data_IF_585375047367
#
_entry.id   IF_585375047367
#
_cell.length_a   1.000
_cell.length_b   1.000
_cell.length_c   1.000
_cell.angle_alpha   90.00
_cell.angle_beta   90.00
_cell.angle_gamma   90.00
#
_symmetry.space_group_name_H-M   'P 1'
#
loop_
_entity.id
_entity.type
_entity.pdbx_description
1 polymer ?
#
# COMPACT_ATOMS: atom_id res chain seq x y z
N UNK A 1 18.14 1.36 3.08
CA UNK A 1 16.85 0.75 2.42
C UNK A 1 16.34 2.16 3.35
N UNK A 2 15.64 3.07 2.72
CA UNK A 2 15.10 4.65 3.58
C UNK A 2 14.04 4.06 4.28
N UNK A 3 13.75 2.98 4.87
CA UNK A 3 12.25 2.64 5.51
C UNK A 3 13.46 2.52 7.00
N UNK A 4 14.84 2.30 6.93
CA UNK A 4 15.32 1.71 8.25
C UNK A 4 16.58 3.04 8.27
N UNK A 5 17.04 3.75 7.64
CA UNK A 5 18.22 4.35 7.29
C UNK A 5 17.64 5.76 8.81
N UNK A 6 18.60 5.61 9.21
CA UNK A 6 18.63 7.03 10.52
C UNK A 6 18.66 8.09 9.86
N UNK A 7 18.93 8.61 8.41
CA UNK A 7 19.05 9.74 8.05
C UNK A 7 17.59 10.16 7.81
N UNK A 8 17.04 9.47 8.13
CA UNK A 8 15.24 9.30 7.43
C UNK A 8 14.40 9.55 8.18
N UNK A 9 15.13 9.04 9.66
CA UNK A 9 14.21 9.15 11.27
C UNK A 9 13.41 9.87 11.41
N UNK A 10 11.39 9.56 11.53
CA UNK A 10 10.67 10.35 11.35
C UNK A 10 10.26 11.30 10.38
N UNK A 11 10.88 10.69 8.65
CA UNK A 11 10.98 11.21 7.91
C UNK A 11 9.97 10.15 6.93
N UNK A 12 9.80 9.05 7.07
CA UNK A 12 9.02 8.30 6.57
C UNK A 12 7.71 8.05 6.93
N UNK A 13 6.30 7.57 6.30
CA UNK A 13 5.27 6.80 7.17
C UNK A 13 4.89 5.28 5.89
N UNK A 14 3.82 4.99 6.58
CA UNK A 14 3.16 3.92 6.00
C UNK A 14 1.31 3.94 6.41
N UNK A 15 0.92 3.02 5.74
CA UNK A 15 -0.98 2.93 5.76
C UNK A 15 -0.76 1.67 6.66
N UNK A 16 -1.53 1.62 7.78
CA UNK A 16 -1.73 0.31 8.73
C UNK A 16 -2.54 -0.48 7.55
N UNK A 17 -1.83 -0.86 7.22
CA UNK A 17 -1.90 -2.79 6.69
C UNK A 17 -1.01 -3.67 6.80
N UNK A 18 -1.59 -4.91 7.24
CA UNK A 18 -0.80 -6.09 6.83
C UNK A 18 -0.02 -6.45 5.59
N UNK A 19 -1.37 -6.66 4.49
CA UNK A 19 -1.13 -7.02 3.66
C UNK A 19 -0.08 -6.55 2.94
N UNK A 20 -0.17 -4.74 3.00
CA UNK A 20 0.78 -3.70 2.59
C UNK A 20 1.90 -3.64 3.20
N UNK A 21 2.25 -2.92 4.61
CA UNK A 21 3.42 -2.56 4.97
C UNK A 21 3.99 -3.87 5.96
N UNK A 22 3.45 -4.37 6.56
CA UNK A 22 4.36 -5.42 6.75
C UNK A 22 5.20 -6.26 6.13
N UNK A 23 4.38 -6.60 4.89
CA UNK A 23 4.75 -7.23 3.55
C UNK A 23 6.35 -6.54 2.75
N UNK A 24 5.81 -5.81 2.59
CA UNK A 24 7.17 -4.71 2.48
C UNK A 24 8.39 -4.70 3.19
N UNK A 25 8.17 -4.55 4.56
CA UNK A 25 8.97 -4.67 5.14
C UNK A 25 9.58 -5.98 5.46
N UNK A 26 8.94 -7.21 5.57
CA UNK A 26 9.44 -8.34 5.22
C UNK A 26 10.53 -8.21 4.00
N UNK A 27 9.71 -7.89 2.95
CA UNK A 27 10.63 -8.25 1.35
C UNK A 27 12.10 -7.30 1.63
N UNK A 28 11.82 -6.41 2.20
CA UNK A 28 13.00 -4.96 2.21
C UNK A 28 13.78 -5.97 3.07
N UNK A 29 13.78 -6.29 3.99
CA UNK A 29 14.67 -7.52 5.19
C UNK A 29 15.02 -8.68 4.25
N UNK A 30 14.74 -9.45 2.81
CA UNK A 30 14.99 -10.47 2.20
C UNK A 30 14.14 -11.52 2.89
N UNK A 31 12.97 -11.15 3.65
CA UNK A 31 11.67 -12.54 3.84
C UNK A 31 10.96 -12.63 2.91
N UNK A 32 10.75 -14.12 2.38
CA UNK A 32 9.61 -14.61 1.77
C UNK A 32 8.12 -13.93 2.96
N UNK A 33 7.41 -13.25 2.20
CA UNK A 33 6.32 -13.06 3.29
C UNK A 33 5.27 -14.22 3.15
N UNK A 34 5.10 -15.10 1.94
CA UNK A 34 3.83 -15.66 1.33
C UNK A 34 4.95 -17.41 1.68
N UNK A 35 6.19 -17.08 2.44
CA UNK A 35 6.43 -18.49 3.04
C UNK A 35 6.93 -18.31 4.14
N UNK A 36 6.55 -17.88 5.61
CA UNK A 36 6.85 -17.91 6.64
C UNK A 36 7.18 -18.62 7.60
N UNK A 37 8.58 -19.15 8.31
CA UNK A 37 8.85 -19.95 9.60
C UNK A 37 8.78 -18.82 10.42
N UNK A 38 7.96 -20.03 11.62
CA UNK A 38 8.32 -19.53 12.92
C UNK A 38 9.63 -18.04 13.35
N UNK A 39 10.82 -18.51 12.77
CA UNK A 39 11.89 -18.26 12.76
C UNK A 39 11.52 -16.33 12.08
N UNK A 40 11.33 -16.94 11.17
CA UNK A 40 10.95 -15.65 9.68
C UNK A 40 10.17 -14.62 10.86
N UNK A 41 9.22 -14.92 11.54
CA UNK A 41 8.07 -14.47 11.82
C UNK A 41 8.85 -13.59 13.32
N UNK A 42 8.96 -14.14 13.97
CA UNK A 42 10.30 -13.70 15.21
C UNK A 42 11.12 -12.33 14.67
N UNK A 43 11.75 -12.76 13.60
CA UNK A 43 12.52 -11.72 13.04
C UNK A 43 11.99 -10.73 12.22
N UNK A 44 10.67 -10.57 11.55
CA UNK A 44 9.69 -9.68 10.88
C UNK A 44 9.19 -9.20 11.78
N UNK A 45 8.80 -9.36 13.08
CA UNK A 45 8.50 -8.66 14.10
C UNK A 45 9.50 -7.77 15.14
N UNK A 46 10.80 -8.28 14.67
CA UNK A 46 11.96 -6.95 15.39
C UNK A 46 12.03 -6.17 14.24
N UNK A 47 12.37 -6.31 13.12
CA UNK A 47 11.64 -5.13 11.82
C UNK A 47 10.61 -4.15 12.06
N UNK A 48 9.85 -4.93 12.09
CA UNK A 48 8.54 -4.07 12.29
C UNK A 48 8.60 -3.39 13.05
N UNK A 49 8.84 -3.99 14.40
CA UNK A 49 9.75 -2.76 15.46
C UNK A 49 10.90 -1.47 15.35
N UNK A 50 11.58 -1.75 14.31
CA UNK A 50 12.52 -0.77 13.99
C UNK A 50 12.15 0.01 13.17
N UNK A 51 11.09 -0.24 12.00
CA UNK A 51 10.52 0.63 11.32
C UNK A 51 9.59 1.39 12.21
N UNK A 52 8.31 1.06 13.17
CA UNK A 52 7.79 1.99 13.50
C UNK A 52 8.37 2.97 14.30
N UNK A 53 9.79 2.33 14.82
CA UNK A 53 10.54 3.53 15.63
C UNK A 53 11.15 4.66 14.63
N UNK A 54 11.66 4.20 13.05
CA UNK A 54 11.86 5.12 12.49
C UNK A 54 10.60 6.28 11.83
N UNK A 55 9.58 5.25 11.45
CA UNK A 55 8.04 6.08 11.20
C UNK A 55 8.07 7.56 11.94
N UNK A 56 7.61 8.27 10.54
CA UNK A 56 6.64 9.60 11.94
C UNK A 56 5.22 9.45 12.18
N UNK A 57 4.88 8.33 11.49
CA UNK A 57 3.28 7.86 12.07
C UNK A 57 2.89 6.53 10.83
N UNK A 58 2.11 6.15 11.52
CA UNK A 58 1.50 4.59 10.21
C UNK A 58 -0.15 5.24 10.35
N UNK A 59 -0.86 5.00 9.48
CA UNK A 59 -2.58 5.53 9.79
C UNK A 59 -3.10 4.76 8.57
N UNK A 60 -4.43 4.48 8.98
CA UNK A 60 -5.37 3.83 8.11
C UNK A 60 -6.31 4.87 7.11
N UNK A 61 -5.56 6.26 7.28
CA UNK A 61 -5.96 7.33 6.46
C UNK A 61 -5.02 7.98 5.22
N UNK A 62 -4.96 7.59 3.88
CA UNK A 62 -4.42 8.18 2.89
C UNK A 62 -4.21 9.36 2.57
N UNK A 63 -5.30 10.17 3.05
CA UNK A 63 -5.31 11.62 3.24
C UNK A 63 -4.38 12.43 3.67
N UNK A 64 -3.93 11.58 4.93
CA UNK A 64 -3.11 11.83 6.02
C UNK A 64 -1.56 12.00 5.56
N UNK A 65 -1.16 10.42 4.35
CA UNK A 65 -0.36 10.10 4.33
C UNK A 65 0.30 11.35 2.38
N UNK A 66 -1.02 11.55 1.93
CA UNK A 66 -0.79 12.67 0.73
C UNK A 66 0.03 13.94 1.27
N UNK A 67 -1.18 13.98 2.34
CA UNK A 67 -0.86 15.62 2.99
C UNK A 67 0.72 15.67 3.11
N UNK A 68 0.94 14.68 3.80
CA UNK A 68 2.23 14.51 4.51
C UNK A 68 3.63 14.84 3.91
N UNK A 69 2.92 14.02 2.29
CA UNK A 69 4.18 14.19 1.32
C UNK A 69 4.36 15.49 0.76
N UNK A 70 3.13 16.22 0.23
CA UNK A 70 3.17 17.41 -0.05
C UNK A 70 3.71 18.28 0.44
N UNK A 71 3.27 18.17 2.04
CA UNK A 71 4.19 19.19 2.58
C UNK A 71 5.49 19.23 2.84
N UNK A 72 5.92 17.87 2.63
CA UNK A 72 7.71 17.40 3.01
C UNK A 72 7.40 16.78 4.20
N UNK A 73 6.49 16.72 5.01
CA UNK A 73 6.42 16.28 6.60
C UNK A 73 7.94 14.97 6.15
N UNK A 74 7.39 14.19 5.61
CA UNK A 74 7.72 12.97 5.35
C UNK A 74 8.19 12.94 3.61
N UNK A 75 9.30 12.21 3.37
CA UNK A 75 10.10 11.94 2.28
C UNK A 75 9.96 11.05 1.60
N UNK A 76 9.39 9.93 1.93
CA UNK A 76 8.69 8.37 1.69
C UNK A 76 7.79 8.04 2.45
N UNK A 77 6.92 7.19 1.49
CA UNK A 77 5.96 6.41 2.29
C UNK A 77 5.36 5.05 1.60
N UNK A 78 4.85 4.53 2.10
CA UNK A 78 4.36 2.89 2.02
C UNK A 78 2.63 3.34 1.40
N UNK A 79 2.25 3.64 1.08
CA UNK A 79 0.89 3.82 -0.02
C UNK A 79 0.79 3.10 -1.39
N UNK A 80 -0.55 3.31 -1.68
CA UNK A 80 -1.42 3.03 -2.90
C UNK A 80 -1.07 3.82 -4.24
N UNK A 81 -0.61 3.38 -5.35
CA UNK A 81 -0.14 4.15 -6.67
C UNK A 81 -1.28 5.55 -6.94
N UNK A 82 -2.45 5.14 -6.20
CA UNK A 82 -3.44 6.71 -6.68
C UNK A 82 -3.09 7.78 -5.80
N UNK A 83 -2.61 7.68 -4.42
CA UNK A 83 -1.62 8.60 -3.97
C UNK A 83 -0.60 8.55 -4.36
N UNK A 84 -0.05 8.32 -5.28
CA UNK A 84 0.98 9.23 -6.47
C UNK A 84 0.81 9.71 -7.21
N UNK A 85 -0.73 9.31 -8.05
CA UNK A 85 -1.66 9.78 -9.12
C UNK A 85 -1.57 11.19 -8.70
N UNK A 86 -2.60 11.10 -7.82
CA UNK A 86 -3.21 11.98 -7.30
C UNK A 86 -2.23 13.69 -7.42
N UNK A 87 -1.02 13.00 -6.29
CA UNK A 87 -0.14 14.45 -5.94
C UNK A 87 0.50 14.65 -7.37
N UNK A 88 0.90 14.01 -8.28
CA UNK A 88 1.28 14.39 -9.42
C UNK A 88 0.34 15.07 -10.17
N UNK A 89 -0.73 15.02 -10.26
CA UNK A 89 -2.44 15.57 -10.87
C UNK A 89 -2.45 17.00 -10.45
N UNK A 90 -1.71 17.40 -9.13
CA UNK A 90 -1.81 18.70 -7.77
C UNK A 90 -0.44 19.17 -8.18
N UNK A 91 0.61 18.66 -9.14
CA UNK A 91 1.94 19.40 -9.30
C UNK A 91 2.93 18.94 -8.49
N UNK A 92 2.48 18.30 -7.53
CA UNK A 92 3.69 17.85 -6.32
C UNK A 92 4.43 16.92 -7.05
N UNK A 93 5.57 17.54 -7.06
CA UNK A 93 6.93 16.64 -7.17
C UNK A 93 7.20 15.30 -6.41
N UNK A 94 6.80 13.74 -6.95
CA UNK A 94 6.97 13.08 -6.43
C UNK A 94 7.24 11.67 -6.97
N UNK A 95 8.44 11.12 -6.77
CA UNK A 95 8.29 9.65 -7.38
C UNK A 95 7.81 8.29 -6.83
N UNK A 96 7.87 7.58 -7.78
CA UNK A 96 7.68 6.45 -7.58
C UNK A 96 8.38 5.31 -7.27
N UNK A 97 8.67 4.71 -6.68
CA UNK A 97 10.16 3.71 -6.24
C UNK A 97 9.64 2.37 -7.05
N UNK A 98 10.40 1.58 -7.25
CA UNK A 98 10.75 0.43 -7.99
C UNK A 98 11.47 0.08 -7.12
N UNK A 99 11.52 -0.87 -5.94
CA UNK A 99 12.35 -1.52 -5.15
C UNK A 99 12.87 -2.62 -5.87
N UNK A 100 14.35 -3.04 -5.74
CA UNK A 100 15.08 -4.51 -6.05
C UNK A 100 14.32 -5.42 -5.61
N UNK A 101 13.60 -5.47 -4.76
CA UNK A 101 12.56 -6.78 -4.59
C UNK A 101 11.27 -7.09 -5.38
N UNK A 102 11.01 -6.29 -6.18
CA UNK A 102 9.74 -6.15 -6.70
C UNK A 102 8.36 -5.36 -6.27
N UNK A 103 7.70 -4.87 -6.78
CA UNK A 103 6.71 -3.98 -6.33
C UNK A 103 5.35 -4.99 -6.15
N UNK A 104 4.43 -4.55 -4.91
CA UNK A 104 3.09 -5.73 -4.80
C UNK A 104 2.23 -5.01 -6.00
N UNK A 105 1.33 -6.05 -6.43
CA UNK A 105 0.10 -5.33 -7.44
C UNK A 105 -0.92 -6.42 -6.87
N UNK A 106 -2.03 -6.29 -6.12
CA UNK A 106 -2.83 -6.43 -6.20
C UNK A 106 -4.32 -6.93 -7.77
N UNK A 107 -4.73 -7.87 -7.69
CA UNK A 107 -5.59 -8.29 -8.36
C UNK A 107 -6.52 -8.00 -7.77
N UNK A 108 -8.04 -7.18 -7.68
CA UNK A 108 -9.31 -7.68 -7.45
C UNK A 108 -10.06 -7.78 -8.66
N UNK A 109 -10.79 -8.60 -8.07
CA UNK A 109 -12.40 -9.22 -8.43
C UNK A 109 -13.48 -8.91 -7.79
N UNK A 110 -14.18 -8.55 -8.49
CA UNK A 110 -15.98 -8.79 -7.78
C UNK A 110 -16.26 -9.96 -7.93
N UNK A 111 -17.07 -10.44 -6.96
CA UNK A 111 -17.86 -12.16 -6.35
C UNK A 111 -19.28 -11.95 -6.47
N UNK A 112 -19.61 -12.88 -6.67
CA UNK A 112 -21.33 -13.18 -6.19
C UNK A 112 -21.48 -14.39 -5.08
N UNK A 113 -22.22 -13.93 -4.48
CA UNK A 113 -22.15 -14.71 -3.45
C UNK A 113 -23.29 -16.12 -3.82
N UNK A 114 -22.66 -17.03 -3.83
CA UNK A 114 -23.32 -18.59 -4.08
C UNK A 114 -25.19 -18.87 -4.07
N UNK A 115 -25.39 -18.02 -2.83
CA UNK A 115 -26.96 -18.06 -2.44
C UNK A 115 -27.50 -16.73 -3.29
N UNK A 116 -26.86 -16.35 -3.97
CA UNK A 116 -27.83 -14.68 -4.61
C UNK A 116 -29.42 -15.22 -5.01
N UNK A 117 -30.08 -14.62 -4.57
CA UNK A 117 -31.24 -14.64 -5.45
C UNK A 117 -31.61 -14.37 -6.44
N UNK A 118 -30.94 -13.29 -6.97
CA UNK A 118 -31.24 -12.31 -8.43
C UNK A 118 -29.76 -12.53 -8.95
N UNK A 119 -29.32 -13.74 -9.67
CA UNK A 119 -27.99 -13.48 -10.47
C UNK A 119 -28.22 -12.96 -11.37
N UNK A 120 -29.17 -12.48 -11.93
CA UNK A 120 -29.18 -11.53 -13.36
C UNK A 120 -28.97 -10.13 -12.98
N UNK A 121 -29.37 -9.81 -11.71
CA UNK A 121 -29.39 -8.41 -11.60
C UNK A 121 -28.00 -8.21 -11.09
N UNK A 122 -27.48 -8.95 -9.70
CA UNK A 122 -25.86 -9.61 -9.36
C UNK A 122 -25.02 -9.26 -11.04
N UNK A 123 -25.11 -9.68 -12.28
CA UNK A 123 -24.31 -9.55 -12.31
C UNK A 123 -24.41 -8.50 -13.40
N UNK A 124 -25.79 -7.93 -13.99
CA UNK A 124 -25.85 -6.61 -14.57
C UNK A 124 -25.06 -5.52 -13.56
N UNK A 125 -25.00 -6.05 -12.63
CA UNK A 125 -24.06 -4.65 -11.35
C UNK A 125 -22.52 -4.73 -11.66
N UNK A 126 -22.58 -6.10 -11.57
CA UNK A 126 -20.81 -6.14 -12.10
C UNK A 126 -20.64 -5.89 -13.56
N UNK A 127 -20.95 -6.01 -14.44
CA UNK A 127 -21.37 -5.65 -15.69
C UNK A 127 -21.20 -3.86 -16.05
N UNK A 128 -21.84 -3.22 -15.12
CA UNK A 128 -21.37 -1.79 -14.72
C UNK A 128 -20.48 -1.27 -14.66
N UNK A 129 -20.18 -1.72 -13.00
CA UNK A 129 -19.00 -1.44 -12.64
C UNK A 129 -17.66 -1.84 -13.75
N UNK A 130 -17.64 -2.48 -14.42
CA UNK A 130 -16.08 -2.89 -15.39
C UNK A 130 -16.66 -2.35 -16.89
N UNK A 131 -17.93 -1.83 -17.30
CA UNK A 131 -17.92 -1.14 -18.57
C UNK A 131 -17.52 0.04 -18.80
N UNK A 132 -17.46 0.41 -20.27
CA UNK A 132 -16.47 1.42 -20.85
C UNK A 132 -17.15 2.51 -20.06
N UNK A 133 -18.73 2.88 -19.54
CA UNK A 133 -19.07 4.22 -18.98
C UNK A 133 -18.25 3.91 -17.28
N UNK A 134 -17.93 2.94 -16.62
CA UNK A 134 -17.23 3.41 -15.09
C UNK A 134 -15.86 3.47 -15.88
N UNK A 135 -15.23 2.98 -16.58
CA UNK A 135 -13.41 2.92 -16.49
C UNK A 135 -13.14 3.90 -16.93
N UNK A 136 -13.94 5.09 -17.94
CA UNK A 136 -13.76 6.77 -18.23
C UNK A 136 -14.16 7.56 -16.64
N UNK A 137 -14.65 7.07 -15.68
CA UNK A 137 -14.54 7.80 -14.68
C UNK A 137 -13.41 7.15 -13.41
N UNK A 138 -12.67 6.34 -13.44
CA UNK A 138 -11.89 5.93 -12.67
C UNK A 138 -9.89 6.10 -13.25
#
# INVERSE_FOLDING_TARGET
NILFDPKYKRRVAALDGVDDTVTLVAKARGINPYAMTPQNWTDLQKHLREFVRNARFISSDETSLSQALASGEVVAAITWNQTWAALRREGVKVGFMNPPGGMFTYVCGLTMHKDTKDPEKAHALIDSGIGDGASKHM
#
